data_IF_063136812845
#
_entry.id   IF_063136812845
#
_cell.length_a   1.000
_cell.length_b   1.000
_cell.length_c   1.000
_cell.angle_alpha   90.00
_cell.angle_beta   90.00
_cell.angle_gamma   90.00
#
_symmetry.space_group_name_H-M   'P 1'
#
loop_
_entity.id
_entity.type
_entity.pdbx_description
1 polymer ?
#
# COMPACT_ATOMS: atom_id res chain seq x y z
N UNK A 1 33.70 47.18 -4.38
CA UNK A 1 33.47 45.26 -4.37
C UNK A 1 34.05 45.07 -2.78
N UNK A 2 33.03 44.69 -1.83
CA UNK A 2 33.21 43.74 -1.10
C UNK A 2 33.09 42.40 -1.31
N UNK A 3 33.69 41.39 -0.61
CA UNK A 3 33.17 40.12 -0.33
C UNK A 3 32.52 39.56 0.59
N UNK A 4 31.33 39.50 0.17
CA UNK A 4 30.24 39.26 2.12
C UNK A 4 30.76 38.05 1.89
N UNK A 5 31.30 36.94 3.12
CA UNK A 5 31.57 35.67 4.02
C UNK A 5 29.88 35.63 3.72
N UNK A 6 29.54 34.28 2.91
CA UNK A 6 28.36 33.93 3.35
C UNK A 6 28.74 32.36 4.29
N UNK A 7 28.21 32.64 5.38
CA UNK A 7 27.69 31.83 6.21
C UNK A 7 27.46 30.43 5.35
N UNK A 8 28.50 29.22 5.65
CA UNK A 8 27.95 27.69 5.81
C UNK A 8 26.89 27.36 6.47
N UNK A 9 25.30 27.76 5.93
CA UNK A 9 24.45 27.51 5.77
C UNK A 9 24.06 25.75 6.01
N UNK A 10 23.41 25.18 6.33
CA UNK A 10 23.17 23.74 5.99
C UNK A 10 22.37 24.16 5.10
N UNK A 11 22.77 23.77 3.78
CA UNK A 11 22.02 23.90 2.51
C UNK A 11 21.14 21.95 2.70
N UNK A 12 19.99 22.31 3.44
CA UNK A 12 18.87 20.90 3.05
C UNK A 12 19.39 20.53 1.78
N UNK A 13 19.99 18.94 1.24
CA UNK A 13 19.99 18.36 0.42
C UNK A 13 18.88 18.63 -0.02
N UNK A 14 18.67 19.18 -1.28
CA UNK A 14 17.36 18.30 -2.55
C UNK A 14 16.86 17.06 -2.24
N UNK A 15 17.41 16.30 -2.18
CA UNK A 15 16.49 14.89 -2.43
C UNK A 15 15.40 14.63 -0.73
N UNK A 16 16.18 15.42 0.31
CA UNK A 16 15.59 15.20 1.94
C UNK A 16 14.30 16.28 1.52
N UNK A 17 14.23 17.18 0.89
CA UNK A 17 12.88 18.58 0.71
C UNK A 17 12.06 17.32 -0.45
N UNK A 18 12.89 17.01 -1.38
CA UNK A 18 11.91 16.42 -2.74
C UNK A 18 11.00 15.12 -1.86
N UNK A 19 11.42 14.55 -0.71
CA UNK A 19 10.99 13.22 0.09
C UNK A 19 9.77 14.06 1.01
N UNK A 20 10.45 14.92 1.25
CA UNK A 20 8.89 15.75 2.98
C UNK A 20 8.19 16.14 1.91
N UNK A 21 8.34 17.06 0.86
CA UNK A 21 7.39 17.51 -0.24
C UNK A 21 6.62 16.52 -1.13
N UNK A 22 6.84 15.14 -1.13
CA UNK A 22 6.83 14.58 -1.92
C UNK A 22 6.68 14.60 -3.57
N UNK A 23 7.63 15.23 -3.42
CA UNK A 23 7.69 15.20 -5.25
C UNK A 23 8.82 14.34 -6.24
N UNK A 24 8.35 13.30 -5.88
CA UNK A 24 9.26 12.14 -6.59
C UNK A 24 9.51 11.78 -8.16
N UNK A 25 8.94 12.93 -8.61
CA UNK A 25 8.97 13.13 -10.01
C UNK A 25 10.54 13.57 -10.56
N UNK A 26 11.16 14.12 -9.54
CA UNK A 26 12.62 14.24 -9.47
C UNK A 26 13.09 12.72 -9.33
N UNK A 27 13.43 12.11 -10.20
CA UNK A 27 14.46 10.91 -9.64
C UNK A 27 16.00 11.62 -9.48
N UNK A 28 16.31 11.17 -8.13
CA UNK A 28 17.85 12.45 -7.94
C UNK A 28 18.99 12.21 -9.04
N UNK A 29 18.09 13.87 -9.80
CA UNK A 29 19.66 14.30 -10.52
C UNK A 29 21.07 14.00 -9.98
N UNK A 30 21.59 13.13 -10.30
CA UNK A 30 23.00 13.10 -10.14
C UNK A 30 23.78 12.74 -8.45
N UNK A 31 22.85 11.48 -7.91
CA UNK A 31 23.79 10.56 -6.94
C UNK A 31 24.86 9.87 -7.41
N UNK A 32 24.81 9.41 -8.66
CA UNK A 32 25.71 8.50 -9.40
C UNK A 32 26.50 9.08 -9.68
N UNK A 33 26.27 10.80 -10.18
CA UNK A 33 27.50 11.38 -11.09
C UNK A 33 28.31 12.68 -9.57
N UNK A 34 27.93 12.19 -8.86
CA UNK A 34 29.34 13.06 -7.51
C UNK A 34 30.03 12.02 -6.93
N UNK A 35 31.03 11.45 -8.06
CA UNK A 35 32.36 11.14 -7.48
C UNK A 35 33.24 12.09 -7.21
N UNK A 36 32.48 12.87 -6.58
CA UNK A 36 33.83 14.24 -5.86
C UNK A 36 34.02 13.24 -4.02
N UNK A 37 35.35 12.60 -4.43
CA UNK A 37 36.04 12.54 -2.94
C UNK A 37 35.11 12.28 -1.60
N UNK A 38 34.41 11.78 -1.41
CA UNK A 38 33.90 11.35 -0.01
C UNK A 38 35.87 10.97 0.46
N UNK A 39 35.94 11.63 1.15
CA UNK A 39 37.69 10.94 2.44
C UNK A 39 36.88 9.40 2.58
N UNK A 40 37.77 9.22 2.88
CA UNK A 40 37.70 7.68 4.37
C UNK A 40 37.08 8.52 5.07
N UNK A 41 35.77 8.21 5.51
CA UNK A 41 35.08 8.24 7.25
C UNK A 41 33.91 9.04 6.95
N UNK A 42 33.33 9.18 5.45
CA UNK A 42 31.87 10.01 5.34
C UNK A 42 30.83 8.58 4.89
N UNK A 43 30.81 7.73 5.35
CA UNK A 43 29.86 6.50 5.46
C UNK A 43 28.35 7.03 6.40
N UNK A 44 28.49 7.90 6.88
CA UNK A 44 27.00 8.50 7.82
C UNK A 44 26.35 9.19 6.63
N UNK A 45 27.23 9.96 6.06
CA UNK A 45 26.32 10.88 4.86
C UNK A 45 25.61 9.83 3.54
N UNK A 46 26.59 8.77 3.52
CA UNK A 46 25.95 7.45 2.26
C UNK A 46 25.07 6.61 2.65
N UNK A 47 25.08 6.41 4.25
CA UNK A 47 23.69 5.80 4.55
C UNK A 47 22.62 6.88 4.74
N UNK A 48 22.88 7.74 4.96
CA UNK A 48 21.72 8.55 5.44
C UNK A 48 21.00 8.93 3.48
N UNK A 49 21.72 9.25 2.41
CA UNK A 49 21.96 8.77 1.04
C UNK A 49 20.77 7.96 0.79
N UNK A 50 21.30 6.67 1.36
CA UNK A 50 20.81 5.41 0.69
C UNK A 50 19.63 5.24 1.47
N UNK A 51 18.84 5.65 3.00
CA UNK A 51 17.90 5.24 3.45
C UNK A 51 16.82 6.35 2.69
N UNK A 52 16.92 7.16 2.23
CA UNK A 52 16.47 8.76 1.22
C UNK A 52 15.72 8.18 0.48
N UNK A 53 16.73 7.29 -0.52
CA UNK A 53 16.26 6.67 -1.56
C UNK A 53 15.33 5.10 -0.88
N UNK A 54 15.98 4.58 -0.28
CA UNK A 54 14.63 3.39 0.63
C UNK A 54 13.12 4.16 0.52
N UNK A 55 13.55 5.22 1.38
CA UNK A 55 12.23 5.78 1.69
C UNK A 55 11.27 5.77 0.87
N UNK A 56 11.91 6.69 -0.43
CA UNK A 56 11.31 6.73 -2.02
C UNK A 56 10.75 5.68 -2.10
N UNK A 57 11.49 4.43 -2.34
CA UNK A 57 11.10 3.18 -2.89
C UNK A 57 10.03 2.41 -2.17
N UNK A 58 9.89 2.71 -0.79
CA UNK A 58 8.61 2.32 -0.24
C UNK A 58 7.36 3.09 -0.49
N UNK A 59 7.64 4.51 -0.88
CA UNK A 59 6.67 5.78 -1.00
C UNK A 59 6.06 4.77 -2.51
N UNK A 60 7.10 4.25 -3.48
CA UNK A 60 6.59 4.31 -4.93
C UNK A 60 6.41 2.91 -4.72
N UNK A 61 6.09 2.29 -4.08
CA UNK A 61 5.68 0.51 -3.89
C UNK A 61 6.76 -0.88 -4.30
N UNK A 62 8.09 -0.04 -4.22
CA UNK A 62 9.11 -0.87 -4.68
C UNK A 62 10.01 -1.78 -3.85
N UNK A 63 9.53 -2.63 -3.18
CA UNK A 63 9.54 -2.90 -2.21
C UNK A 63 11.25 -4.00 -1.95
N UNK A 64 11.06 -4.46 -3.42
CA UNK A 64 12.84 -5.57 -3.01
C UNK A 64 13.58 -4.87 -3.52
N UNK A 65 13.82 -3.51 -4.03
CA UNK A 65 14.54 -2.78 -4.41
C UNK A 65 15.16 -2.12 -3.38
N UNK A 66 13.55 -1.42 -2.10
CA UNK A 66 14.03 -1.18 -1.05
C UNK A 66 14.76 -1.91 -0.08
N UNK A 67 14.43 -3.09 -0.67
CA UNK A 67 15.40 -4.49 0.33
C UNK A 67 16.28 -4.65 0.20
N UNK A 68 16.90 -4.53 -1.23
CA UNK A 68 18.33 -4.72 -1.60
C UNK A 68 19.48 -3.65 -1.67
N UNK A 69 18.31 -2.10 -1.44
CA UNK A 69 19.39 -1.28 -1.01
C UNK A 69 19.82 -0.87 0.52
N UNK A 70 18.69 -1.72 1.59
CA UNK A 70 19.02 -1.71 2.86
C UNK A 70 20.01 -2.67 2.59
N UNK A 71 19.71 -3.90 2.28
CA UNK A 71 21.19 -5.01 2.21
C UNK A 71 22.74 -4.67 2.70
N UNK A 72 23.44 -3.43 2.49
CA UNK A 72 24.42 -2.90 2.41
C UNK A 72 24.83 -2.17 3.17
N UNK A 73 24.09 -1.83 4.51
CA UNK A 73 24.32 -0.75 5.41
C UNK A 73 24.61 -1.61 6.67
N UNK A 74 25.68 -1.30 7.25
CA UNK A 74 25.97 -2.02 8.69
C UNK A 74 25.23 -0.66 9.85
N UNK A 75 24.37 -1.32 10.48
CA UNK A 75 24.04 -0.28 11.47
C UNK A 75 24.52 -0.14 12.66
N UNK A 76 25.86 -1.36 13.22
CA UNK A 76 26.12 -1.13 14.54
C UNK A 76 26.53 0.13 14.60
N UNK A 77 27.67 0.72 13.86
CA UNK A 77 28.59 1.67 13.51
C UNK A 77 27.44 3.28 13.43
N UNK A 78 26.00 2.80 13.45
CA UNK A 78 25.43 3.99 13.08
C UNK A 78 24.99 5.11 14.24
N UNK A 79 25.31 6.60 13.98
CA UNK A 79 25.07 7.77 15.41
C UNK A 79 23.41 7.33 15.59
N UNK A 80 23.26 7.82 17.32
CA UNK A 80 21.42 7.30 17.34
C UNK A 80 20.27 8.09 16.11
N UNK A 81 21.07 9.32 15.54
CA UNK A 81 19.72 9.64 14.80
C UNK A 81 20.06 8.97 13.63
N UNK A 82 20.82 8.61 12.76
CA UNK A 82 21.26 7.56 11.65
C UNK A 82 20.18 6.10 12.16
N UNK A 83 20.60 5.65 13.11
CA UNK A 83 20.07 3.83 13.60
C UNK A 83 18.31 4.60 13.45
N UNK A 84 18.16 5.45 13.95
CA UNK A 84 16.41 5.83 13.99
C UNK A 84 15.99 5.83 12.32
N UNK A 85 16.60 6.68 11.49
CA UNK A 85 16.30 6.50 10.32
C UNK A 85 16.40 4.83 9.59
N UNK A 86 17.60 4.25 9.66
CA UNK A 86 17.52 2.67 9.28
C UNK A 86 16.44 1.74 10.00
N UNK A 87 16.02 2.05 11.02
CA UNK A 87 15.09 1.24 11.63
C UNK A 87 13.47 1.59 11.51
N UNK A 88 13.01 2.61 11.05
CA UNK A 88 12.47 3.01 10.36
C UNK A 88 11.95 2.64 9.33
N UNK A 89 13.00 2.72 7.97
CA UNK A 89 12.64 1.81 6.96
C UNK A 89 13.08 0.43 7.33
N UNK A 90 13.29 -0.10 8.09
CA UNK A 90 13.20 -1.73 8.52
C UNK A 90 11.97 -1.91 8.92
N UNK A 91 11.30 -1.52 9.70
CA UNK A 91 10.06 -1.13 10.61
C UNK A 91 9.10 -1.17 8.90
N UNK A 92 9.28 -0.03 8.34
CA UNK A 92 8.48 0.17 6.83
C UNK A 92 8.62 -0.72 5.70
N UNK A 93 9.30 -1.68 5.63
CA UNK A 93 9.48 -2.61 4.34
C UNK A 93 8.65 -3.47 5.31
N UNK A 94 9.13 -4.37 6.91
CA UNK A 94 8.34 -5.36 7.38
C UNK A 94 6.92 -5.09 7.47
N UNK A 95 6.60 -3.71 7.38
CA UNK A 95 4.94 -3.79 7.47
C UNK A 95 4.17 -3.62 6.47
N UNK A 96 5.12 -3.58 5.43
CA UNK A 96 4.29 -3.81 3.50
C UNK A 96 4.49 -5.29 3.59
N UNK A 97 5.53 -5.89 3.72
CA UNK A 97 5.66 -7.11 3.54
C UNK A 97 4.88 -8.16 4.58
N UNK A 98 4.11 -7.35 5.79
CA UNK A 98 3.06 -8.26 6.75
C UNK A 98 3.88 -8.63 7.34
N UNK A 99 5.35 -8.69 7.52
CA UNK A 99 6.22 -9.22 9.09
C UNK A 99 5.94 -8.45 9.84
N UNK A 100 5.23 -8.63 10.70
CA UNK A 100 4.73 -8.01 12.01
C UNK A 100 5.72 -8.11 13.28
N UNK A 101 6.22 -9.34 13.83
CA UNK A 101 7.18 -9.82 13.99
C UNK A 101 8.21 -9.40 13.89
N UNK A 102 8.71 -8.71 12.74
CA UNK A 102 9.69 -7.77 12.39
C UNK A 102 9.82 -6.41 12.89
N UNK A 103 8.65 -6.05 12.41
CA UNK A 103 8.42 -5.09 11.94
C UNK A 103 8.65 -4.06 14.09
N UNK A 104 7.55 -4.65 14.63
CA UNK A 104 7.90 -4.75 16.31
C UNK A 104 9.08 -4.16 16.90
N UNK A 105 10.17 -5.04 16.86
CA UNK A 105 11.32 -5.04 17.50
C UNK A 105 12.14 -4.28 16.43
N UNK A 106 11.70 -3.69 15.39
CA UNK A 106 12.89 -2.45 14.70
C UNK A 106 12.00 -0.77 15.32
N UNK A 107 10.67 -0.80 16.04
CA UNK A 107 10.06 0.44 16.50
C UNK A 107 10.67 0.28 17.86
N UNK A 108 10.82 -0.77 18.09
CA UNK A 108 11.41 -0.50 19.29
C UNK A 108 12.87 -0.21 19.62
N UNK A 109 13.67 -0.52 18.44
CA UNK A 109 14.85 -0.58 18.33
C UNK A 109 15.15 1.29 18.03
N UNK A 110 14.48 2.07 17.04
CA UNK A 110 14.13 3.09 16.60
C UNK A 110 13.96 3.77 17.67
N UNK A 111 12.79 3.66 18.80
CA UNK A 111 12.52 4.50 19.87
C UNK A 111 13.87 4.76 20.56
N UNK A 112 14.49 3.54 20.87
CA UNK A 112 15.79 3.62 21.85
C UNK A 112 16.50 4.75 21.52
N UNK A 113 16.70 4.47 20.20
CA UNK A 113 17.63 5.72 19.09
C UNK A 113 17.23 6.97 19.48
N UNK A 114 16.03 6.93 19.43
CA UNK A 114 15.15 8.58 19.21
C UNK A 114 15.36 9.03 20.54
N UNK A 115 15.65 8.33 21.80
CA UNK A 115 15.04 8.95 22.99
C UNK A 115 16.87 9.01 22.97
N UNK A 116 17.77 8.19 23.01
CA UNK A 116 19.24 8.07 22.96
C UNK A 116 19.89 9.92 22.23
N UNK A 117 19.10 10.22 21.04
CA UNK A 117 19.20 11.10 19.98
C UNK A 117 18.95 12.35 20.99
N UNK A 118 17.79 12.30 21.83
CA UNK A 118 17.37 13.21 22.09
C UNK A 118 16.38 14.42 21.42
N UNK A 119 16.15 14.13 20.37
CA UNK A 119 15.65 14.84 19.07
C UNK A 119 13.77 14.69 18.92
N UNK A 120 12.87 15.66 19.36
CA UNK A 120 11.63 15.25 19.94
C UNK A 120 11.10 15.11 18.10
N UNK A 121 11.73 15.52 17.25
CA UNK A 121 10.60 15.12 15.80
C UNK A 121 11.17 13.83 15.47
N UNK A 122 12.39 13.23 16.24
CA UNK A 122 12.56 11.73 15.51
C UNK A 122 11.45 10.74 16.61
N UNK A 123 11.44 11.27 17.75
CA UNK A 123 10.46 10.56 19.05
C UNK A 123 9.01 10.60 18.49
N UNK A 124 8.48 11.71 17.97
CA UNK A 124 7.64 11.95 17.09
C UNK A 124 7.17 11.10 15.90
N UNK A 125 7.94 11.06 15.21
CA UNK A 125 8.03 9.84 13.56
C UNK A 125 8.03 8.54 14.35
N UNK A 126 8.58 7.96 15.45
CA UNK A 126 8.70 6.86 15.91
C UNK A 126 7.30 6.10 16.23
N UNK A 127 6.45 7.30 17.21
CA UNK A 127 5.46 6.81 17.77
C UNK A 127 4.35 7.24 16.61
N UNK A 128 4.61 8.02 15.75
CA UNK A 128 3.64 7.98 14.75
C UNK A 128 3.33 6.17 13.90
N UNK A 129 4.68 6.02 13.97
CA UNK A 129 5.10 4.79 12.66
C UNK A 129 4.46 3.71 13.90
N UNK A 130 4.55 3.80 15.36
CA UNK A 130 3.55 2.98 15.86
C UNK A 130 2.52 2.84 16.15
N UNK A 131 1.72 3.79 16.20
CA UNK A 131 0.11 3.98 15.94
C UNK A 131 -0.58 3.19 14.93
N UNK A 132 0.61 3.24 13.65
CA UNK A 132 0.24 2.44 12.70
C UNK A 132 -0.40 0.80 12.75
N UNK A 133 0.44 0.03 14.01
CA UNK A 133 1.05 -1.25 14.33
C UNK A 133 -0.63 -1.55 14.89
N UNK A 134 -1.16 -0.52 15.35
CA UNK A 134 -2.20 -0.37 16.69
C UNK A 134 -3.81 -0.05 15.98
N UNK A 135 -3.57 0.43 14.67
CA UNK A 135 -4.89 0.63 13.95
C UNK A 135 -5.44 -0.39 12.43
N UNK A 136 -6.58 -0.59 12.43
CA UNK A 136 -7.02 -1.53 11.60
C UNK A 136 -7.24 -1.14 10.24
N UNK A 137 -6.16 -2.37 9.71
CA UNK A 137 -5.82 -2.42 8.42
C UNK A 137 -6.72 -3.30 7.56
N UNK A 138 -7.63 -4.00 7.71
CA UNK A 138 -8.75 -5.03 6.83
C UNK A 138 -9.78 -4.82 7.68
N UNK A 139 -10.83 -5.21 7.24
CA UNK A 139 -11.92 -5.79 7.76
C UNK A 139 -11.76 -7.65 7.10
N UNK A 140 -12.31 -8.64 8.15
CA UNK A 140 -12.73 -9.66 7.37
C UNK A 140 -13.98 -9.76 7.96
N UNK A 141 -14.46 -10.04 6.46
CA UNK A 141 -15.68 -10.80 6.17
C UNK A 141 -15.83 -12.51 6.05
N UNK A 142 -16.27 -13.09 6.89
CA UNK A 142 -16.63 -14.48 6.70
C UNK A 142 -18.00 -14.80 7.68
N UNK A 143 -18.70 -15.84 6.60
CA UNK A 143 -20.50 -15.98 6.60
C UNK A 143 -21.58 -15.00 7.03
N UNK A 144 -21.03 -13.71 6.71
CA UNK A 144 -21.90 -12.75 6.99
C UNK A 144 -21.16 -11.84 8.18
N UNK A 145 -20.89 -12.18 9.16
CA UNK A 145 -20.50 -11.60 9.78
C UNK A 145 -18.94 -10.62 9.47
N UNK A 146 -18.72 -9.48 10.09
CA UNK A 146 -17.51 -8.71 9.76
C UNK A 146 -16.61 -8.20 10.77
N UNK A 147 -15.48 -8.05 10.77
CA UNK A 147 -14.50 -8.43 12.21
C UNK A 147 -13.44 -7.01 11.65
N UNK A 148 -12.90 -6.09 11.95
CA UNK A 148 -12.04 -5.11 12.15
C UNK A 148 -10.38 -6.33 12.59
N UNK A 149 -9.44 -6.09 11.48
CA UNK A 149 -8.11 -6.38 12.14
C UNK A 149 -7.43 -5.64 11.44
N UNK A 150 -6.35 -5.67 12.67
CA UNK A 150 -5.31 -5.29 12.89
C UNK A 150 -3.70 -5.70 11.66
N UNK A 151 -2.85 -5.19 11.06
CA UNK A 151 -1.87 -5.70 10.80
C UNK A 151 -1.44 -7.27 10.88
N UNK A 152 -1.67 -7.26 12.34
CA UNK A 152 -0.91 -8.53 12.63
C UNK A 152 -1.72 -9.79 12.86
N UNK A 153 -3.23 -9.47 12.83
CA UNK A 153 -4.66 -10.49 12.18
C UNK A 153 -4.09 -10.68 11.26
N UNK A 154 -4.13 -9.28 9.90
CA UNK A 154 -3.95 -9.97 8.58
C UNK A 154 -2.78 -11.15 8.10
N UNK A 155 -1.44 -10.89 8.75
CA UNK A 155 -0.54 -11.25 8.79
C UNK A 155 -0.95 -12.96 9.43
N UNK A 156 -1.52 -13.36 10.53
CA UNK A 156 -2.36 -14.67 10.82
C UNK A 156 -3.40 -15.06 9.28
N UNK A 157 -3.91 -14.33 9.40
CA UNK A 157 -5.14 -14.45 8.05
C UNK A 157 -4.32 -15.30 6.99
N UNK A 158 -3.45 -14.53 6.51
CA UNK A 158 -3.03 -15.31 5.24
C UNK A 158 -1.85 -16.33 5.49
N UNK A 159 -1.58 -16.41 6.58
CA UNK A 159 -0.49 -17.42 7.07
C UNK A 159 -1.21 -19.28 7.18
N UNK A 160 -3.02 -18.50 7.62
CA UNK A 160 -4.00 -19.47 7.49
C UNK A 160 -3.83 -20.56 6.56
N UNK A 161 -4.84 -21.58 6.83
CA UNK A 161 -4.93 -22.86 5.42
C UNK A 161 -6.08 -22.27 5.02
N UNK A 162 -6.72 -20.94 5.18
CA UNK A 162 -7.69 -20.74 4.69
C UNK A 162 -7.59 -20.12 2.90
N UNK A 163 -8.61 -20.60 2.35
CA UNK A 163 -8.91 -19.67 0.92
C UNK A 163 -9.60 -18.64 1.01
N UNK A 164 -8.46 -17.27 1.08
CA UNK A 164 -8.55 -15.71 1.24
C UNK A 164 -8.91 -15.07 -0.21
N UNK A 165 -9.60 -14.52 -0.18
CA UNK A 165 -10.53 -13.33 -1.59
C UNK A 165 -9.58 -12.11 -0.68
N UNK A 166 -8.92 -11.51 -1.25
CA UNK A 166 -8.07 -10.18 -0.47
C UNK A 166 -8.54 -8.96 -1.94
N UNK A 167 -9.19 -8.54 -1.59
CA UNK A 167 -9.47 -7.53 -2.16
C UNK A 167 -9.08 -5.77 -1.79
N UNK A 168 -8.39 -6.20 -0.54
CA UNK A 168 -6.79 -5.27 -1.01
C UNK A 168 -6.19 -5.29 -2.04
N UNK A 169 -5.74 -6.29 -2.10
CA UNK A 169 -4.87 -6.70 -3.07
C UNK A 169 -5.49 -7.47 -4.63
N UNK A 170 -6.69 -7.26 -5.01
CA UNK A 170 -7.01 -8.08 -5.63
C UNK A 170 -6.30 -9.51 -5.80
N UNK A 171 -5.97 -10.11 -5.39
CA UNK A 171 -6.01 -11.18 -5.19
C UNK A 171 -6.56 -12.72 -4.79
N UNK A 172 -7.00 -13.65 -5.26
CA UNK A 172 -7.29 -15.07 -4.65
C UNK A 172 -6.24 -15.75 -4.11
N UNK A 173 -5.89 -16.39 -2.43
CA UNK A 173 -4.85 -17.26 -1.97
C UNK A 173 -5.04 -17.79 -1.39
N UNK A 174 -4.28 -19.36 -1.69
CA UNK A 174 -4.64 -20.61 -1.26
C UNK A 174 -3.35 -20.71 -0.27
N UNK A 175 -3.12 -21.86 0.36
CA UNK A 175 -1.64 -21.79 1.34
C UNK A 175 -0.81 -21.40 0.81
N UNK A 176 -0.72 -22.19 -0.66
CA UNK A 176 0.66 -22.04 -1.30
C UNK A 176 0.92 -21.59 -2.78
N UNK A 177 -0.58 -21.21 -3.37
CA UNK A 177 -0.79 -20.34 -4.15
C UNK A 177 -1.65 -19.01 -4.42
N UNK A 178 -1.17 -18.13 -5.16
CA UNK A 178 -1.70 -16.80 -5.20
C UNK A 178 -2.15 -16.55 -6.36
N UNK A 179 -3.44 -16.88 -6.92
CA UNK A 179 -3.54 -15.88 -7.88
C UNK A 179 -4.26 -14.27 -8.31
N UNK A 180 -3.64 -13.79 -8.71
CA UNK A 180 -3.48 -12.37 -9.30
C UNK A 180 -4.92 -12.24 -10.26
N UNK A 181 -5.79 -11.26 -9.86
CA UNK A 181 -7.42 -10.68 -10.64
C UNK A 181 -7.07 -9.44 -10.25
N UNK A 182 -5.56 -8.31 -10.39
CA UNK A 182 -5.82 -7.30 -9.75
C UNK A 182 -5.97 -6.41 -11.66
N UNK A 183 -5.76 -7.39 -12.96
CA UNK A 183 -5.95 -7.39 -14.13
C UNK A 183 -7.47 -7.05 -14.72
N UNK A 184 -7.62 -8.42 -14.06
CA UNK A 184 -9.38 -8.65 -14.39
C UNK A 184 -10.48 -8.32 -12.95
N UNK A 185 -10.74 -6.87 -13.04
CA UNK A 185 -11.75 -6.09 -12.03
C UNK A 185 -13.05 -7.05 -12.07
N UNK A 186 -13.88 -7.66 -13.23
CA UNK A 186 -14.86 -8.48 -13.35
C UNK A 186 -14.35 -9.63 -12.75
N UNK A 187 -13.19 -10.34 -12.76
CA UNK A 187 -13.28 -11.69 -12.20
C UNK A 187 -13.41 -11.93 -11.15
N UNK A 188 -12.15 -10.70 -10.57
CA UNK A 188 -12.07 -10.04 -9.08
C UNK A 188 -13.41 -9.82 -8.36
N UNK A 189 -14.31 -9.12 -8.58
CA UNK A 189 -15.74 -9.15 -8.09
C UNK A 189 -16.54 -10.07 -8.33
N UNK A 190 -16.73 -11.12 -9.29
CA UNK A 190 -17.39 -12.33 -8.97
C UNK A 190 -16.82 -13.07 -7.75
N UNK A 191 -15.22 -13.46 -7.71
CA UNK A 191 -14.43 -14.05 -6.82
C UNK A 191 -15.21 -13.51 -5.54
N UNK A 192 -14.92 -12.22 -5.51
CA UNK A 192 -15.36 -11.79 -4.07
C UNK A 192 -17.22 -11.27 -3.62
N UNK A 193 -18.14 -11.47 -4.35
CA UNK A 193 -19.30 -11.71 -4.60
C UNK A 193 -19.46 -13.26 -3.85
N UNK A 194 -18.73 -14.32 -4.80
CA UNK A 194 -19.14 -15.33 -4.50
C UNK A 194 -18.35 -15.79 -2.64
N UNK A 195 -17.37 -15.19 -2.75
CA UNK A 195 -16.75 -15.59 -1.34
C UNK A 195 -17.32 -15.15 -0.24
N UNK A 196 -17.81 -13.55 -0.54
CA UNK A 196 -18.63 -13.30 0.42
C UNK A 196 -20.40 -13.98 1.06
N UNK A 197 -20.63 -14.70 0.00
CA UNK A 197 -21.82 -15.45 0.34
C UNK A 197 -21.86 -16.73 0.70
N UNK A 198 -20.34 -17.09 0.50
CA UNK A 198 -19.67 -18.61 1.35
C UNK A 198 -20.51 -18.78 2.42
N UNK A 199 -21.12 -20.43 2.89
CA UNK A 199 -21.10 -21.21 2.28
C UNK A 199 -22.49 -21.22 1.45
N UNK A 200 -22.95 -20.34 0.87
CA UNK A 200 -24.20 -20.16 0.41
C UNK A 200 -23.86 -20.36 -0.80
N UNK A 201 -24.89 -20.18 -2.03
CA UNK A 201 -24.64 -19.45 -3.47
C UNK A 201 -25.31 -18.52 -3.80
N UNK A 202 -24.79 -17.39 -4.89
CA UNK A 202 -25.67 -16.08 -5.04
C UNK A 202 -26.14 -16.57 -6.48
N UNK A 203 -27.05 -15.53 -6.31
CA UNK A 203 -28.23 -15.45 -8.14
C UNK A 203 -27.43 -15.02 -8.69
N UNK A 204 -28.08 -15.34 -10.45
CA UNK A 204 -27.40 -14.79 -11.52
C UNK A 204 -27.85 -13.32 -11.43
N UNK A 205 -28.59 -12.50 -11.34
CA UNK A 205 -28.76 -11.18 -11.16
C UNK A 205 -28.11 -10.55 -10.24
N UNK A 206 -28.07 -11.10 -8.68
CA UNK A 206 -26.69 -10.45 -7.61
C UNK A 206 -25.32 -10.32 -8.27
N UNK A 207 -25.08 -11.26 -9.26
CA UNK A 207 -23.63 -11.60 -9.33
C UNK A 207 -23.97 -10.64 -10.71
N UNK A 208 -24.83 -10.18 -11.72
CA UNK A 208 -24.52 -9.17 -12.41
C UNK A 208 -24.35 -7.67 -11.98
N UNK A 209 -25.73 -7.41 -10.95
CA UNK A 209 -25.92 -6.13 -10.52
C UNK A 209 -24.51 -5.68 -10.00
N UNK A 210 -23.80 -6.76 -8.95
CA UNK A 210 -22.29 -6.75 -8.11
C UNK A 210 -21.24 -7.03 -9.49
N UNK A 211 -20.93 -7.18 -10.42
CA UNK A 211 -19.82 -7.52 -10.77
C UNK A 211 -19.57 -6.92 -12.11
N UNK A 212 -21.01 -6.46 -12.71
CA UNK A 212 -20.49 -5.63 -13.90
C UNK A 212 -21.41 -4.37 -13.73
N UNK A 213 -21.57 -3.92 -12.50
CA UNK A 213 -21.93 -2.35 -12.17
C UNK A 213 -23.40 -2.21 -12.79
N UNK A 214 -24.33 -3.30 -13.39
CA UNK A 214 -25.40 -3.04 -14.34
C UNK A 214 -26.41 -2.72 -13.40
N UNK A 215 -27.36 -1.80 -13.93
CA UNK A 215 -28.92 -1.21 -13.16
C UNK A 215 -29.98 -2.42 -13.39
N UNK A 216 -29.87 -3.34 -14.48
CA UNK A 216 -30.70 -4.08 -14.30
C UNK A 216 -30.15 -5.61 -15.27
N UNK A 217 -29.95 -6.99 -14.82
CA UNK A 217 -29.88 -7.88 -15.88
C UNK A 217 -30.72 -8.36 -16.92
N UNK A 218 -29.97 -8.15 -18.28
CA UNK A 218 -30.65 -8.23 -19.02
C UNK A 218 -30.08 -9.59 -20.06
N UNK A 219 -30.53 -10.20 -21.08
CA UNK A 219 -29.94 -11.21 -21.87
C UNK A 219 -28.65 -11.25 -21.96
N UNK A 220 -28.00 -10.24 -22.35
CA UNK A 220 -26.35 -9.70 -23.03
C UNK A 220 -25.37 -10.04 -21.84
N UNK A 221 -26.22 -9.39 -19.84
CA UNK A 221 -25.55 -9.47 -18.99
C UNK A 221 -25.72 -10.85 -18.57
N UNK A 222 -26.74 -12.14 -18.98
CA UNK A 222 -26.35 -13.21 -18.72
C UNK A 222 -25.61 -14.03 -20.09
N UNK A 223 -25.03 -14.03 -20.98
CA UNK A 223 -24.35 -14.24 -21.66
C UNK A 223 -22.83 -14.26 -21.45
N UNK A 224 -22.80 -12.78 -21.24
CA UNK A 224 -21.63 -12.67 -20.60
C UNK A 224 -20.88 -13.08 -19.06
N UNK A 225 -22.08 -13.06 -18.45
CA UNK A 225 -21.67 -13.92 -16.92
C UNK A 225 -21.39 -15.12 -17.33
N UNK A 226 -21.98 -16.08 -17.77
CA UNK A 226 -21.43 -17.35 -18.51
C UNK A 226 -20.31 -17.53 -18.86
N UNK A 227 -19.38 -16.45 -19.48
CA UNK A 227 -18.11 -16.22 -20.22
C UNK A 227 -17.42 -15.74 -19.21
N UNK A 228 -17.46 -15.08 -18.23
CA UNK A 228 -16.85 -14.45 -17.44
C UNK A 228 -16.91 -15.58 -16.15
N UNK A 229 -17.63 -16.21 -15.66
CA UNK A 229 -17.96 -17.27 -14.81
C UNK A 229 -16.74 -18.39 -15.05
N UNK A 230 -16.64 -18.92 -16.56
CA UNK A 230 -15.35 -19.58 -17.43
C UNK A 230 -14.53 -19.37 -17.28
N UNK A 231 -14.36 -17.89 -17.74
CA UNK A 231 -12.60 -17.37 -17.14
C UNK A 231 -12.69 -17.84 -15.74
N UNK A 232 -13.42 -17.11 -14.78
CA UNK A 232 -12.88 -17.63 -13.39
C UNK A 232 -12.72 -18.71 -13.27
N UNK A 233 -13.45 -20.28 -13.60
CA UNK A 233 -12.83 -21.36 -12.95
C UNK A 233 -11.30 -21.96 -13.60
N UNK A 234 -11.01 -21.08 -14.76
CA UNK A 234 -9.88 -20.99 -15.57
C UNK A 234 -8.56 -20.82 -14.15
N UNK A 235 -9.22 -19.53 -14.04
CA UNK A 235 -8.19 -19.15 -13.02
C UNK A 235 -7.97 -19.25 -11.69
N UNK A 236 -9.14 -19.69 -11.35
CA UNK A 236 -9.03 -20.54 -9.83
C UNK A 236 -8.98 -21.58 -9.68
N UNK A 237 -8.37 -23.04 -10.77
CA UNK A 237 -9.01 -24.26 -11.05
C UNK A 237 -8.14 -24.80 -9.81
N UNK A 238 -6.71 -24.30 -8.96
CA UNK A 238 -5.72 -24.84 -8.33
C UNK A 238 -6.85 -24.73 -6.79
N UNK A 239 -7.36 -23.82 -6.67
CA UNK A 239 -7.76 -22.98 -5.23
C UNK A 239 -9.42 -23.48 -5.08
N UNK A 240 -9.73 -23.26 -6.00
CA UNK A 240 -11.71 -23.34 -5.89
C UNK A 240 -12.17 -23.73 -6.73
N UNK A 241 -13.47 -24.69 -6.29
CA UNK A 241 -14.49 -24.90 -7.53
C UNK A 241 -15.73 -24.09 -7.34
N UNK A 242 -16.16 -23.43 -8.73
CA UNK A 242 -17.17 -22.64 -9.28
C UNK A 242 -18.30 -23.33 -9.67
N UNK A 243 -18.87 -23.98 -9.29
CA UNK A 243 -20.22 -24.68 -9.56
C UNK A 243 -21.68 -24.06 -10.08
N UNK A 244 -22.18 -23.93 -10.78
CA UNK A 244 -23.38 -23.98 -10.82
C UNK A 244 -24.75 -24.45 -10.09
N UNK A 245 -25.73 -23.82 -9.63
CA UNK A 245 -26.53 -23.83 -9.60
C UNK A 245 -28.12 -23.49 -9.62
N UNK A 246 -29.03 -24.30 -9.28
CA UNK A 246 -30.43 -23.98 -9.41
C UNK A 246 -30.69 -22.07 -10.16
N UNK A 247 -30.21 -21.55 -9.02
CA UNK A 247 -30.67 -19.88 -9.01
C UNK A 247 -29.59 -19.59 -9.54
N UNK A 248 -27.84 -19.46 -9.17
CA UNK A 248 -26.76 -18.86 -10.16
C UNK A 248 -25.67 -19.71 -9.76
N UNK A 249 -24.13 -19.27 -9.05
CA UNK A 249 -23.25 -20.00 -8.79
C UNK A 249 -22.61 -20.37 -7.04
N UNK A 250 -22.44 -21.15 -6.88
CA UNK A 250 -21.17 -21.38 -5.42
C UNK A 250 -20.12 -21.58 -5.77
N UNK A 251 -19.21 -20.81 -4.85
CA UNK A 251 -17.73 -21.19 -5.03
C UNK A 251 -17.62 -21.80 -3.77
N UNK A 252 -16.63 -23.06 -4.07
CA UNK A 252 -16.15 -23.92 -2.78
C UNK A 252 -14.75 -24.31 -3.12
N UNK A 253 -13.88 -24.02 -1.81
CA UNK A 253 -12.39 -24.06 -2.14
C UNK A 253 -12.02 -25.91 -1.98
N UNK A 254 -10.70 -25.86 -3.10
CA UNK A 254 -10.34 -27.53 -2.90
C UNK A 254 -10.13 -28.10 -1.69
N UNK A 255 -9.19 -26.89 -0.80
CA UNK A 255 -8.57 -27.60 -0.20
C UNK A 255 -8.76 -27.18 1.53
N UNK A 256 -9.14 -26.09 1.22
CA UNK A 256 -9.96 -25.41 2.65
C UNK A 256 -11.07 -25.12 3.39
N UNK A 257 -10.83 -25.42 4.61
CA UNK A 257 -12.11 -25.82 5.20
C UNK A 257 -12.85 -24.84 5.33
N UNK A 258 -12.35 -23.77 5.18
CA UNK A 258 -12.86 -21.91 5.62
C UNK A 258 -12.40 -21.24 4.07
N UNK A 259 -13.41 -20.46 3.91
CA UNK A 259 -13.18 -19.31 2.97
C UNK A 259 -13.62 -18.01 3.85
N UNK A 260 -12.60 -17.17 3.51
CA UNK A 260 -13.07 -15.77 4.21
C UNK A 260 -12.39 -14.72 3.03
N UNK A 261 -13.30 -13.54 3.46
CA UNK A 261 -12.67 -12.52 2.51
C UNK A 261 -12.20 -11.04 3.18
N UNK A 262 -11.17 -11.37 2.50
CA UNK A 262 -10.40 -9.82 3.91
C UNK A 262 -10.87 -8.29 2.24
N UNK A 263 -11.00 -7.30 3.28
CA UNK A 263 -11.30 -6.06 1.83
C UNK A 263 -10.57 -5.00 3.16
N UNK A 264 -10.54 -3.81 2.21
CA UNK A 264 -10.36 -2.87 2.96
C UNK A 264 -11.06 -2.04 4.27
N UNK A 265 -10.53 -1.43 4.93
CA UNK A 265 -11.35 -1.11 6.28
C UNK A 265 -12.47 0.01 6.29
N UNK A 266 -12.70 0.74 5.33
CA UNK A 266 -13.10 1.73 4.18
C UNK A 266 -13.61 1.35 3.03
N UNK A 267 -14.38 1.01 2.28
CA UNK A 267 -14.88 1.10 0.82
C UNK A 267 -14.84 2.82 0.07
N UNK A 268 -14.04 2.18 -0.84
CA UNK A 268 -14.76 3.74 -1.55
C UNK A 268 -13.50 3.72 -2.76
N UNK A 269 -14.46 4.32 -4.10
CA UNK A 269 -14.28 3.79 -5.06
C UNK A 269 -12.53 4.61 -5.78
N UNK A 270 -12.06 5.26 -4.93
CA UNK A 270 -10.75 6.15 -5.15
C UNK A 270 -9.62 6.17 -3.63
N UNK A 271 -10.50 5.07 -3.15
CA UNK A 271 -9.81 4.32 -1.66
C UNK A 271 -7.99 4.41 -1.67
N UNK A 272 -7.19 3.95 -2.83
CA UNK A 272 -5.56 4.60 -3.53
C UNK A 272 -5.56 5.59 -3.28
N UNK A 273 -6.12 6.53 -3.71
CA UNK A 273 -5.73 7.81 -3.57
C UNK A 273 -5.85 8.35 -1.92
N UNK A 274 -6.73 8.14 -1.39
CA UNK A 274 -7.26 8.41 -0.09
C UNK A 274 -5.79 7.56 0.43
N UNK A 275 -5.63 6.89 0.16
CA UNK A 275 -4.43 5.81 1.06
C UNK A 275 -3.25 6.68 1.11
N UNK A 276 -2.53 7.28 0.06
CA UNK A 276 -1.21 7.90 -0.09
C UNK A 276 -1.91 9.42 1.07
N UNK A 277 -2.84 10.04 1.00
CA UNK A 277 -2.94 11.32 1.57
C UNK A 277 -3.32 11.46 3.32
N UNK A 278 -3.91 9.85 3.85
CA UNK A 278 -4.05 9.87 5.00
C UNK A 278 -2.86 9.73 5.72
N UNK A 279 -1.66 9.95 5.50
CA UNK A 279 -0.46 10.51 6.36
C UNK A 279 -0.45 12.12 6.45
N UNK A 280 -1.14 12.43 6.20
CA UNK A 280 -1.90 13.96 6.36
C UNK A 280 -0.91 14.74 5.23
N UNK A 281 -0.02 13.90 4.47
CA UNK A 281 1.42 14.88 3.84
C UNK A 281 0.83 15.20 2.56
N UNK A 282 1.38 16.23 2.27
CA UNK A 282 1.17 17.02 1.36
C UNK A 282 1.68 16.59 0.02
N UNK A 283 0.90 15.70 -0.86
CA UNK A 283 1.41 15.28 -2.29
C UNK A 283 1.08 16.35 -3.33
N UNK A 284 1.67 16.14 -4.63
CA UNK A 284 1.18 16.52 -6.03
C UNK A 284 0.60 15.44 -6.68
N UNK A 285 -0.33 15.73 -7.96
CA UNK A 285 -0.47 14.92 -8.57
C UNK A 285 0.00 13.85 -9.42
N UNK A 286 1.26 14.46 -10.05
CA UNK A 286 2.24 13.59 -10.23
C UNK A 286 2.71 12.36 -9.32
N UNK A 287 3.10 12.66 -8.67
CA UNK A 287 3.62 11.57 -7.37
C UNK A 287 2.43 11.01 -7.08
N UNK A 288 1.31 10.71 -6.97
CA UNK A 288 0.34 10.01 -6.97
C UNK A 288 0.54 9.14 -7.77
N UNK A 289 0.47 9.88 -9.14
CA UNK A 289 0.52 9.32 -10.48
C UNK A 289 1.37 7.84 -10.42
N UNK A 290 3.00 8.87 -10.00
CA UNK A 290 3.87 7.48 -9.96
C UNK A 290 3.84 6.83 -9.29
N UNK A 291 3.22 6.81 -7.67
CA UNK A 291 2.83 5.92 -6.64
C UNK A 291 1.88 5.08 -7.14
N UNK A 292 0.83 5.08 -7.19
CA UNK A 292 -0.32 4.47 -7.88
C UNK A 292 0.18 3.52 -8.99
N UNK A 293 0.85 4.02 -9.99
CA UNK A 293 1.25 3.30 -11.27
C UNK A 293 0.47 3.44 -12.10
N UNK A 294 -0.56 5.27 -12.15
CA UNK A 294 -1.74 5.69 -12.94
C UNK A 294 -1.00 6.45 -13.69
N UNK A 295 -2.21 7.07 -14.89
CA UNK A 295 -2.16 8.46 -15.73
C UNK A 295 -2.12 9.48 -14.74
N UNK A 296 -2.04 10.62 -14.93
CA UNK A 296 -1.89 11.89 -14.22
C UNK A 296 -3.40 11.94 -14.25
N UNK A 297 -3.96 12.07 -15.51
CA UNK A 297 -5.32 12.09 -15.85
C UNK A 297 -6.24 11.63 -14.75
N UNK A 298 -5.85 9.95 -14.82
CA UNK A 298 -6.88 9.14 -14.03
C UNK A 298 -6.76 9.31 -12.18
N UNK A 299 -5.64 10.15 -11.76
CA UNK A 299 -5.33 10.49 -10.82
C UNK A 299 -6.10 11.44 -10.83
N UNK A 300 -6.01 13.08 -11.38
CA UNK A 300 -7.05 14.10 -11.38
C UNK A 300 -8.43 13.62 -11.24
N UNK A 301 -8.83 13.11 -12.12
CA UNK A 301 -10.14 12.94 -12.16
C UNK A 301 -10.75 12.41 -10.62
N UNK A 302 -10.17 11.46 -10.00
CA UNK A 302 -10.20 10.58 -8.48
C UNK A 302 -9.76 11.59 -7.99
N UNK A 303 -9.22 12.79 -7.82
CA UNK A 303 -8.91 13.96 -6.57
C UNK A 303 -10.18 14.75 -7.00
N UNK A 304 -10.47 15.33 -8.04
CA UNK A 304 -11.51 15.90 -8.34
C UNK A 304 -12.66 15.37 -7.80
N UNK A 305 -13.08 14.28 -7.79
CA UNK A 305 -14.37 13.28 -7.42
C UNK A 305 -14.77 13.57 -5.56
N UNK A 306 -13.06 13.43 -4.79
CA UNK A 306 -12.47 13.38 -3.59
C UNK A 306 -13.08 14.57 -3.05
N UNK A 307 -12.31 15.42 -3.81
CA UNK A 307 -12.84 16.94 -3.77
C UNK A 307 -14.24 17.68 -3.39
N UNK A 308 -14.83 17.25 -3.96
CA UNK A 308 -16.40 17.53 -4.56
C UNK A 308 -17.12 16.63 -3.52
N UNK A 309 -16.91 15.65 -2.71
CA UNK A 309 -17.03 15.07 -1.41
C UNK A 309 -16.55 15.75 -0.18
N UNK A 310 -15.57 16.62 -0.01
CA UNK A 310 -15.25 17.37 0.85
C UNK A 310 -13.98 16.15 1.67
N UNK A 311 -13.47 15.19 0.55
CA UNK A 311 -12.85 14.21 1.47
C UNK A 311 -11.05 14.26 1.10
N UNK A 312 -11.11 15.49 0.53
CA UNK A 312 -9.48 15.99 0.24
C UNK A 312 -10.15 17.33 0.04
N UNK A 313 -8.78 18.23 0.23
CA UNK A 313 -8.84 19.77 -0.02
C UNK A 313 -7.15 19.91 -1.44
N UNK A 314 -7.30 20.91 -2.00
CA UNK A 314 -6.26 21.60 -2.46
C UNK A 314 -5.92 23.03 -2.41
N UNK A 315 -4.38 22.79 -2.17
CA UNK A 315 -3.57 24.39 -1.82
C UNK A 315 -2.68 24.58 -2.89
N UNK A 316 -2.74 26.06 -3.85
CA UNK A 316 -1.57 26.26 -4.36
C UNK A 316 -2.37 26.02 -5.99
N UNK A 317 -1.22 26.46 -7.05
CA UNK A 317 -2.24 26.58 -8.16
C UNK A 317 -1.10 25.64 -9.03
N UNK A 318 -1.72 25.18 -10.11
CA UNK A 318 -1.32 24.49 -11.33
C UNK A 318 0.00 23.52 -10.81
N UNK A 319 1.16 23.79 -11.22
CA UNK A 319 2.38 22.69 -10.97
C UNK A 319 2.81 22.60 -9.47
N UNK A 320 2.29 23.76 -8.62
CA UNK A 320 2.57 24.14 -7.28
C UNK A 320 1.12 23.39 -6.38
N UNK A 321 0.05 23.01 -7.14
CA UNK A 321 -0.85 22.41 -6.12
C UNK A 321 -0.34 20.92 -5.17
N UNK A 322 -0.85 21.31 -4.70
CA UNK A 322 -0.83 20.41 -3.68
C UNK A 322 -2.47 19.33 -2.89
N UNK A 323 -2.39 18.33 -2.54
CA UNK A 323 -3.61 17.53 -2.68
C UNK A 323 -3.24 17.09 -0.80
N UNK A 324 -4.23 17.07 0.47
CA UNK A 324 -4.14 16.50 1.70
C UNK A 324 -5.63 15.85 1.81
N UNK A 325 -5.83 15.35 2.70
CA UNK A 325 -6.51 15.01 3.22
C UNK A 325 -7.34 16.03 4.43
N UNK A 326 -8.39 16.35 4.51
CA UNK A 326 -8.66 17.11 6.12
C UNK A 326 -8.35 16.47 7.24
N UNK A 327 -7.88 16.67 8.29
CA UNK A 327 -7.81 15.86 9.16
C UNK A 327 -8.54 14.76 9.49
N UNK A 328 -8.44 13.98 9.14
CA UNK A 328 -9.47 12.66 9.66
C UNK A 328 -9.03 11.57 10.42
N UNK A 329 -9.69 11.15 11.58
CA UNK A 329 -9.24 10.52 12.36
C UNK A 329 -9.30 8.98 12.01
N UNK A 330 -8.00 9.05 12.39
CA UNK A 330 -8.16 7.10 12.47
C UNK A 330 -8.25 6.37 11.99
N UNK A 331 -7.51 6.08 10.38
CA UNK A 331 -7.04 4.85 9.96
C UNK A 331 -5.90 4.46 8.90
N UNK A 332 -5.42 3.28 8.66
CA UNK A 332 -4.11 3.61 8.16
C UNK A 332 -4.16 2.84 6.88
N UNK A 333 -3.10 3.35 6.34
CA UNK A 333 -3.10 3.33 4.66
C UNK A 333 -1.93 2.42 4.12
N UNK A 334 -1.39 1.41 5.19
CA UNK A 334 -0.41 1.09 4.54
C UNK A 334 -0.70 -0.62 3.69
N UNK A 335 -1.39 -0.95 3.34
CA UNK A 335 -2.15 -1.73 2.55
C UNK A 335 -2.90 -1.65 1.37
N UNK A 336 -2.82 -0.14 0.70
CA UNK A 336 -3.54 0.16 0.03
C UNK A 336 -2.19 0.88 -1.45
N UNK A 337 -0.80 0.52 -0.93
CA UNK A 337 -0.25 0.91 -2.15
C UNK A 337 -0.01 -0.47 -2.67
N UNK A 338 -0.23 0.20 -4.30
CA UNK A 338 0.05 -1.61 -4.85
C UNK A 338 1.33 -1.55 -5.17
N UNK A 339 1.80 -2.96 -4.32
CA UNK A 339 3.17 -3.25 -4.83
C UNK A 339 3.23 -3.78 -6.39
N UNK A 340 3.70 -3.74 -7.79
CA UNK A 340 3.98 -4.81 -8.64
C UNK A 340 4.31 -6.14 -8.44
N UNK A 341 3.96 -7.10 -8.57
CA UNK A 341 4.54 -8.45 -8.53
C UNK A 341 5.68 -8.51 -9.49
N UNK A 342 6.69 -9.20 -8.97
CA UNK A 342 7.97 -9.94 -9.66
C UNK A 342 7.56 -11.29 -10.56
N UNK A 343 8.16 -10.86 -12.24
CA UNK A 343 8.10 -11.74 -12.91
C UNK A 343 6.73 -11.19 -14.24
N UNK A 344 6.17 -10.61 -14.72
CA UNK A 344 5.72 -10.66 -15.98
C UNK A 344 6.02 -9.80 -17.37
#
# INVERSE_FOLDING_TARGET
REAIARAKGVSLPRPTIALVSRDLGCRPRRSRRRGRRWKAGDWVNAAHARHLEVRRLLLIGRLEEAERALGGLDPAAFPPASRVAHELVVAGIAMRRLRIKVARPALTRAGRAARQAGIPALIAEVENAAVILNTPAARLIERGEQRLLLLEDVEGVLKSEALVVDACRHVVRGADTVVSLARRPVLFALARVLGEAWPKDVSRDTLVKRAFRAKHADESHRARLRVEIGRLRTELRSLANVSATTQGFALAPRHATELVVLAPPVEEENAAVLAFLADGESWSSSALALALGASQRTVQRALDELAATGKVQSFGRARARRWVTPPVAGFTTTLLLPAPLPGA
#
